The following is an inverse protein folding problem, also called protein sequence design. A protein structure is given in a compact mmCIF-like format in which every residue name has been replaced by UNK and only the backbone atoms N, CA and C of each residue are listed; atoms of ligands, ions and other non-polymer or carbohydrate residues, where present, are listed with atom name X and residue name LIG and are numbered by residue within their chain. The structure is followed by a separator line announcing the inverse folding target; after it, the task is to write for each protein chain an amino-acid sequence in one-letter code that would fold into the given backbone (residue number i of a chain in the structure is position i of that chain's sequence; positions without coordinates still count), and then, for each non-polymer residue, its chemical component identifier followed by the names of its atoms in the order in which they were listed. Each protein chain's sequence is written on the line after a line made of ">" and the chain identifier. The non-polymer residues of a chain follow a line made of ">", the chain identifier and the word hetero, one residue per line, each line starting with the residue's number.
data_IF_030823788477
#
_entry.id   IF_030823788477
#
_cell.length_a   1.000
_cell.length_b   1.000
_cell.length_c   1.000
_cell.angle_alpha   90.00
_cell.angle_beta   90.00
_cell.angle_gamma   90.00
#
_symmetry.space_group_name_H-M   'P 1'
#
loop_
_entity.id
_entity.type
_entity.pdbx_description
1 polymer ?
#
# COMPACT_ATOMS: atom_id res chain seq x y z
N UNK A 1 27.27 -11.61 3.08
CA UNK A 1 26.15 -11.90 2.72
C UNK A 1 25.78 -11.33 1.81
N UNK A 2 25.21 -10.94 0.76
CA UNK A 2 24.11 -10.65 -0.09
C UNK A 2 22.48 -10.48 1.02
N UNK A 3 22.51 -9.16 1.37
CA UNK A 3 21.22 -9.04 2.12
C UNK A 3 19.66 -9.45 1.22
N UNK A 4 18.64 -10.52 1.39
CA UNK A 4 17.73 -11.18 0.74
C UNK A 4 16.63 -10.23 1.13
N UNK A 5 16.65 -9.23 -0.04
CA UNK A 5 15.59 -8.18 -0.25
C UNK A 5 14.18 -8.48 -0.62
N UNK A 6 12.75 -8.34 -0.45
CA UNK A 6 11.65 -8.21 -0.92
C UNK A 6 10.97 -7.25 -1.23
N UNK A 7 10.32 -7.37 -1.82
CA UNK A 7 9.19 -6.27 -2.55
C UNK A 7 7.82 -5.97 -2.76
N UNK A 8 7.07 -5.36 -1.80
CA UNK A 8 5.55 -5.68 -1.67
C UNK A 8 5.19 -4.28 -2.58
N UNK A 9 4.33 -4.37 -3.29
CA UNK A 9 3.72 -3.01 -3.72
C UNK A 9 2.22 -2.98 -3.97
N UNK A 10 1.77 -1.81 -3.63
CA UNK A 10 0.76 -1.58 -2.89
C UNK A 10 -0.18 -0.21 -3.66
N UNK A 11 -1.21 0.13 -3.17
CA UNK A 11 -1.87 1.56 -3.27
C UNK A 11 -1.50 1.97 -1.89
N UNK A 12 -2.19 1.16 -0.33
CA UNK A 12 -2.29 1.73 0.27
C UNK A 12 -3.39 3.06 0.61
N UNK A 13 -4.54 2.88 0.10
CA UNK A 13 -5.33 3.64 0.16
C UNK A 13 -6.74 3.14 1.32
N UNK A 14 -6.26 3.51 2.41
CA UNK A 14 -5.41 3.60 3.16
C UNK A 14 -4.56 2.70 3.33
N UNK A 15 -3.13 3.07 4.80
CA UNK A 15 -2.37 1.71 5.41
C UNK A 15 -3.28 1.36 6.31
N UNK A 16 -4.07 -0.33 6.09
CA UNK A 16 -4.55 -1.01 7.19
C UNK A 16 -4.11 -1.82 8.05
N UNK A 17 -4.70 -2.98 8.94
CA UNK A 17 -3.84 -3.65 9.71
C UNK A 17 -3.47 -5.26 9.01
N UNK A 18 -4.41 -5.45 7.43
CA UNK A 18 -4.25 -6.56 6.57
C UNK A 18 -2.57 -5.89 6.58
N UNK A 19 -2.23 -5.00 5.24
CA UNK A 19 -0.89 -4.91 5.71
C UNK A 19 0.39 -4.77 6.72
N UNK A 20 -0.41 -4.48 7.22
CA UNK A 20 1.25 -4.62 9.03
C UNK A 20 1.20 -6.44 8.52
N UNK A 21 0.49 -6.55 9.17
CA UNK A 21 0.31 -8.29 9.29
C UNK A 21 1.25 -9.41 7.63
N UNK A 22 0.70 -8.79 6.49
CA UNK A 22 1.62 -8.42 5.26
C UNK A 22 3.33 -8.60 5.59
N UNK A 23 3.42 -7.49 6.00
CA UNK A 23 4.91 -7.13 6.16
C UNK A 23 5.54 -7.91 7.23
N UNK A 24 5.23 -8.16 8.53
CA UNK A 24 5.88 -8.80 9.08
C UNK A 24 6.14 -10.10 9.23
N UNK A 25 4.99 -10.80 7.99
CA UNK A 25 5.29 -12.34 7.50
C UNK A 25 6.65 -11.93 6.60
N UNK A 26 6.57 -11.26 5.71
CA UNK A 26 7.38 -11.39 4.81
C UNK A 26 8.92 -10.67 5.66
N UNK A 27 9.30 -9.93 6.38
CA UNK A 27 10.11 -9.86 7.48
C UNK A 27 10.68 -11.11 7.95
N UNK A 28 9.63 -12.02 8.14
CA UNK A 28 10.16 -13.48 8.58
C UNK A 28 10.78 -14.17 7.49
N UNK A 29 10.90 -13.86 6.41
CA UNK A 29 11.24 -14.86 4.91
C UNK A 29 12.86 -13.94 4.38
N UNK A 30 12.67 -12.45 4.59
CA UNK A 30 13.53 -11.81 3.58
C UNK A 30 14.79 -10.99 5.04
N UNK A 31 15.66 -10.35 4.98
CA UNK A 31 16.43 -9.75 5.87
C UNK A 31 15.72 -8.12 5.50
N UNK A 32 15.16 -7.85 4.81
CA UNK A 32 15.03 -6.29 4.42
C UNK A 32 13.50 -6.06 3.48
N UNK A 33 12.71 -5.33 3.47
CA UNK A 33 11.58 -4.87 2.26
C UNK A 33 11.64 -3.94 1.81
N UNK A 34 11.21 -3.69 0.47
CA UNK A 34 10.69 -2.67 -0.45
C UNK A 34 9.53 -2.07 -0.50
N UNK A 35 8.57 -1.43 0.14
CA UNK A 35 7.35 -0.92 0.12
C UNK A 35 6.58 0.03 -1.13
N UNK A 36 6.69 -0.45 -1.97
CA UNK A 36 6.17 0.29 -2.99
C UNK A 36 4.75 1.37 -2.88
N UNK A 37 5.07 2.51 -2.74
CA UNK A 37 3.37 2.87 -2.54
C UNK A 37 2.96 3.26 -3.95
N UNK A 38 2.52 2.38 -4.18
CA UNK A 38 1.95 2.06 -6.19
C UNK A 38 0.68 3.40 -6.26
N UNK A 39 0.46 3.87 -7.51
CA UNK A 39 -0.41 4.49 -7.80
C UNK A 39 -0.23 6.02 -7.14
N UNK A 40 1.33 6.63 -6.85
CA UNK A 40 1.48 8.22 -6.50
C UNK A 40 1.02 8.92 -6.81
N UNK A 41 0.37 9.33 -8.14
CA UNK A 41 0.11 10.65 -8.76
C UNK A 41 -1.37 10.76 -8.16
N UNK A 42 -1.97 9.44 -7.67
CA UNK A 42 -3.77 9.38 -7.59
C UNK A 42 -3.78 10.03 -6.30
N UNK A 43 -4.67 10.66 -6.10
CA UNK A 43 -5.12 11.26 -4.55
C UNK A 43 -6.73 11.51 -5.18
N UNK A 44 -7.38 12.45 -4.03
CA UNK A 44 -8.44 12.74 -4.52
C UNK A 44 -9.65 12.04 -5.23
N UNK A 45 -10.09 10.75 -5.26
CA UNK A 45 -10.94 10.47 -5.84
C UNK A 45 -11.40 8.96 -4.61
N UNK A 46 -12.70 8.75 -4.84
CA UNK A 46 -12.92 7.64 -4.01
C UNK A 46 -12.56 6.36 -3.44
N UNK A 47 -11.07 6.08 -4.99
CA UNK A 47 -10.72 4.60 -4.84
C UNK A 47 -9.40 5.10 -4.29
N UNK A 48 -8.95 5.65 -4.52
CA UNK A 48 -7.48 6.52 -4.42
C UNK A 48 -7.37 8.23 -3.31
N UNK A 49 -8.13 8.27 -1.92
CA UNK A 49 -7.92 9.49 -1.67
C UNK A 49 -6.89 10.14 -1.33
N UNK A 50 -6.11 9.52 -0.96
CA UNK A 50 -5.04 9.82 0.30
C UNK A 50 -3.57 10.36 -1.04
N UNK A 51 -3.28 10.81 -1.02
CA UNK A 51 -1.41 11.16 -1.61
C UNK A 51 -0.50 10.55 -1.10
N UNK A 52 0.44 10.28 -2.27
CA UNK A 52 1.69 9.56 -1.90
C UNK A 52 2.27 10.14 -0.28
N UNK A 53 2.47 11.99 -0.38
CA UNK A 53 3.05 12.10 1.16
C UNK A 53 2.24 11.66 2.17
N UNK A 54 0.95 11.90 1.97
CA UNK A 54 0.27 11.11 3.28
C UNK A 54 0.13 9.52 3.69
N UNK A 55 0.51 8.59 2.94
CA UNK A 55 0.44 7.35 2.61
C UNK A 55 1.62 7.08 3.22
N UNK A 56 2.52 7.70 2.72
CA UNK A 56 4.07 7.54 3.19
C UNK A 56 3.95 7.58 4.94
N UNK A 57 3.60 9.02 5.38
CA UNK A 57 3.47 9.32 6.61
C UNK A 57 2.90 8.08 7.76
N UNK A 58 1.71 7.27 6.67
CA UNK A 58 0.78 6.61 7.47
C UNK A 58 1.50 5.12 7.50
N UNK A 59 2.12 4.80 6.53
CA UNK A 59 3.36 3.62 6.60
C UNK A 59 4.04 3.77 7.43
N UNK A 60 5.11 4.90 7.42
CA UNK A 60 6.26 5.10 8.15
C UNK A 60 6.26 5.15 9.83
N UNK A 61 4.80 5.60 10.27
CA UNK A 61 4.41 5.66 11.53
C UNK A 61 3.60 4.21 11.56
N UNK A 62 2.73 3.69 11.07
CA UNK A 62 2.36 2.45 11.47
C UNK A 62 3.48 1.16 11.62
N UNK A 63 4.58 1.57 11.04
CA UNK A 63 5.50 0.68 11.15
C UNK A 63 6.29 0.53 12.22
N UNK A 64 6.60 2.46 12.90
CA UNK A 64 6.62 2.69 14.18
C UNK A 64 6.22 2.20 15.26
N UNK A 65 4.80 2.01 15.06
CA UNK A 65 4.13 1.18 16.31
C UNK A 65 3.75 -0.06 16.27
N UNK A 66 4.64 -0.99 15.42
CA UNK A 66 4.74 -1.76 15.78
C UNK A 66 6.13 -3.02 15.88
N UNK A 67 6.32 -1.45 16.37
CA UNK A 67 8.57 -2.14 16.59
C UNK A 67 9.20 -2.12 15.62
N UNK A 68 8.99 -2.14 14.23
CA UNK A 68 9.88 -2.60 12.85
C UNK A 68 11.13 -1.71 12.88
N UNK A 69 11.96 -2.32 12.79
CA UNK A 69 13.55 -1.72 12.61
C UNK A 69 13.37 -1.08 11.27
N UNK A 70 13.86 0.69 11.43
CA UNK A 70 13.87 1.07 10.13
C UNK A 70 15.03 0.74 9.30
N UNK A 71 15.74 0.10 9.74
CA UNK A 71 17.07 -0.72 8.92
C UNK A 71 16.30 -1.67 8.02
N UNK A 72 15.41 -1.92 7.94
CA UNK A 72 14.92 -2.93 7.79
C UNK A 72 13.90 -3.31 6.19
N UNK A 73 13.32 -1.38 6.26
CA UNK A 73 12.00 -1.09 4.95
C UNK A 73 12.47 -0.09 4.53
N UNK A 74 12.02 -0.08 3.47
CA UNK A 74 12.34 0.98 2.53
C UNK A 74 10.78 1.39 2.07
N UNK A 75 10.28 2.84 2.14
CA UNK A 75 8.77 3.05 1.55
C UNK A 75 9.46 3.92 0.61
N UNK A 76 8.65 3.94 -1.05
CA UNK A 76 9.14 4.49 -1.95
C UNK A 76 7.67 4.41 -2.98
N UNK A 77 7.50 5.59 -3.19
CA UNK A 77 5.96 5.96 -4.14
C UNK A 77 6.91 6.14 -5.29
N UNK A 78 5.56 5.06 -5.94
CA UNK A 78 5.66 4.91 -7.42
C UNK A 78 4.64 5.39 -8.36
N UNK A 79 4.76 6.18 -9.14
CA UNK A 79 4.12 6.39 -10.22
C UNK A 79 3.49 5.52 -10.88
N UNK A 80 2.07 5.36 -11.69
CA UNK A 80 1.85 4.29 -12.72
C UNK A 80 2.54 4.96 -14.11
N UNK A 81 3.06 4.08 -14.84
CA UNK A 81 3.49 4.67 -16.27
C UNK A 81 2.61 3.69 -17.20
N UNK A 82 2.45 4.35 -18.51
CA UNK A 82 1.16 3.47 -19.64
C UNK A 82 2.01 2.54 -20.44
N UNK A 83 3.23 1.84 -19.64
CA UNK A 83 4.02 1.32 -20.74
C UNK A 83 4.13 -0.14 -19.55
N UNK A 84 3.76 -1.36 -20.11
CA UNK A 84 3.81 -2.50 -18.67
C UNK A 84 4.89 -3.08 -19.33
N UNK A 85 5.40 -3.20 -19.95
CA UNK A 85 6.73 -3.67 -21.33
C UNK A 85 7.94 -3.08 -20.15
N UNK A 86 7.98 -1.68 -20.07
CA UNK A 86 9.01 -1.11 -19.28
C UNK A 86 8.22 -0.93 -17.57
N UNK A 87 7.52 -1.15 -16.88
CA UNK A 87 7.09 -1.24 -15.53
C UNK A 87 7.99 -1.48 -14.32
N UNK A 88 8.82 -2.92 -14.65
CA UNK A 88 9.43 -4.08 -13.94
C UNK A 88 10.72 -2.75 -14.05
N UNK A 89 11.49 -2.44 -15.00
CA UNK A 89 12.75 -1.64 -15.09
C UNK A 89 12.46 -0.25 -14.52
N UNK A 90 11.07 0.36 -14.84
CA UNK A 90 10.91 1.63 -13.66
C UNK A 90 11.08 1.32 -12.70
N UNK A 91 10.58 0.25 -11.77
CA UNK A 91 10.33 -0.13 -10.46
C UNK A 91 11.98 -0.50 -10.35
N UNK A 92 12.84 -0.90 -10.67
CA UNK A 92 14.36 -1.23 -10.63
C UNK A 92 15.03 0.06 -10.41
N UNK A 93 15.05 0.91 -11.42
CA UNK A 93 15.52 2.25 -11.39
C UNK A 93 15.45 3.19 -10.20
N UNK A 94 14.09 3.05 -9.52
CA UNK A 94 13.58 3.35 -8.43
C UNK A 94 13.86 2.90 -7.12
N UNK A 95 14.59 2.05 -6.87
CA UNK A 95 14.38 0.80 -6.17
C UNK A 95 15.85 0.67 -5.29
N UNK A 96 16.30 0.02 -4.29
CA UNK A 96 17.23 -0.69 -4.25
C UNK A 96 16.97 -2.11 -4.33
N UNK A 97 17.88 -3.03 -5.31
CA UNK A 97 18.12 -4.31 -5.67
C UNK A 97 17.56 -5.49 -4.49
N UNK A 98 16.52 -6.03 -5.60
CA UNK A 98 15.62 -7.00 -4.65
C UNK A 98 15.88 -8.20 -5.80
N UNK A 99 15.49 -9.54 -4.94
CA UNK A 99 15.31 -10.76 -5.17
C UNK A 99 13.86 -10.89 -5.08
N UNK A 100 13.11 -10.78 -4.72
CA UNK A 100 11.57 -11.21 -4.76
C UNK A 100 10.60 -10.54 -4.70
N UNK A 101 9.50 -10.91 -5.25
CA UNK A 101 8.43 -9.57 -5.13
C UNK A 101 7.12 -10.94 -4.77
N UNK A 102 6.61 -10.05 -3.85
CA UNK A 102 5.20 -10.22 -3.21
C UNK A 102 4.11 -9.63 -3.69
N UNK A 103 3.35 -10.20 -4.37
CA UNK A 103 1.74 -9.82 -5.21
C UNK A 103 1.24 -10.59 -5.08
N UNK A 104 -0.21 -10.14 -5.08
CA UNK A 104 -1.64 -10.64 -4.98
C UNK A 104 -2.21 -10.34 -6.55
N UNK A 105 -1.40 -9.64 -7.31
CA UNK A 105 -2.14 -8.84 -8.63
C UNK A 105 -1.73 -10.24 -9.29
N UNK A 106 -2.25 -10.39 -10.74
CA UNK A 106 -2.30 -11.53 -11.75
C UNK A 106 -0.48 -10.71 -12.76
N UNK A 107 -1.47 -9.37 -12.86
CA UNK A 107 -0.22 -8.60 -14.38
C UNK A 107 1.34 -8.48 -13.54
N UNK A 108 1.04 -7.81 -12.19
CA UNK A 108 1.99 -7.74 -11.81
C UNK A 108 3.25 -8.90 -11.41
N UNK A 109 2.30 -9.88 -11.00
CA UNK A 109 3.05 -11.32 -11.27
C UNK A 109 3.77 -11.99 -12.55
N UNK A 110 2.54 -11.82 -13.76
CA UNK A 110 3.19 -11.81 -15.17
C UNK A 110 4.79 -10.83 -15.45
N UNK A 111 4.61 -9.57 -14.91
CA UNK A 111 5.41 -8.85 -16.00
C UNK A 111 7.19 -9.25 -14.90
N UNK A 112 6.79 -9.45 -13.83
CA UNK A 112 8.25 -9.84 -13.04
C UNK A 112 8.59 -11.50 -13.11
N UNK A 113 7.27 -11.93 -13.37
CA UNK A 113 7.83 -13.53 -13.60
C UNK A 113 8.80 -13.52 -15.23
N UNK A 114 8.15 -13.01 -15.75
CA UNK A 114 8.88 -12.56 -17.57
C UNK A 114 10.14 -12.14 -17.70
N UNK A 115 10.33 -11.11 -16.29
CA UNK A 115 12.19 -10.66 -16.25
C UNK A 115 13.16 -11.79 -15.18
N UNK A 116 12.39 -13.05 -14.94
CA UNK A 116 13.16 -13.76 -14.17
C UNK A 116 13.47 -13.83 -12.75
N UNK A 117 12.39 -12.89 -12.19
CA UNK A 117 11.82 -12.77 -10.40
C UNK A 117 11.54 -14.01 -9.90
N UNK A 118 11.79 -14.42 -8.59
CA UNK A 118 11.34 -15.03 -7.93
C UNK A 118 9.58 -13.92 -7.44
N UNK A 119 8.74 -14.81 -7.73
CA UNK A 119 7.42 -14.27 -7.39
C UNK A 119 6.41 -15.21 -6.49
N UNK A 120 6.73 -14.67 -5.44
CA UNK A 120 5.84 -15.34 -4.07
C UNK A 120 4.11 -14.70 -4.01
N UNK A 121 3.31 -15.22 -3.73
CA UNK A 121 1.87 -14.69 -3.23
C UNK A 121 2.30 -14.53 -1.94
N UNK A 122 1.70 -12.86 -1.37
CA UNK A 122 1.52 -12.14 -0.10
C UNK A 122 0.65 -13.68 0.76
N UNK A 123 0.95 -14.17 1.95
CA UNK A 123 0.52 -14.57 2.85
C UNK A 123 -0.92 -14.13 2.92
N UNK A 124 -2.32 -15.03 2.74
CA UNK A 124 -3.70 -14.76 3.19
C UNK A 124 -3.86 -14.22 4.33
N UNK A 125 -4.57 -12.85 4.69
CA UNK A 125 -4.84 -11.87 5.87
C UNK A 125 -5.75 -11.35 5.43
N UNK A 126 -7.69 -12.03 6.06
CA UNK A 126 -8.40 -11.87 6.41
C UNK A 126 -8.90 -11.12 4.96
N UNK A 127 -8.90 -11.18 3.75
CA UNK A 127 -8.96 -10.40 2.41
C UNK A 127 -10.27 -9.86 2.65
N UNK A 128 -11.09 -10.75 3.26
CA UNK A 128 -12.67 -9.93 3.08
C UNK A 128 -13.14 -9.05 3.85
N UNK A 129 -12.39 -8.27 4.92
CA UNK A 129 -12.59 -7.48 6.02
C UNK A 129 -11.21 -6.85 6.24
N UNK A 130 -10.16 -6.96 5.64
CA UNK A 130 -9.47 -6.36 5.97
C UNK A 130 -8.71 -5.47 4.60
N UNK A 131 -9.42 -4.87 3.97
CA UNK A 131 -8.87 -3.79 2.56
C UNK A 131 -9.03 -2.53 2.69
N UNK A 132 -8.75 -1.79 2.36
CA UNK A 132 -8.84 -0.46 1.39
C UNK A 132 -10.32 -0.10 0.98
N UNK A 133 -11.00 -0.91 0.36
CA UNK A 133 -12.26 -0.84 0.18
C UNK A 133 -13.21 -0.86 1.08
N UNK A 134 -13.08 -2.12 2.15
CA UNK A 134 -14.11 -2.21 2.94
C UNK A 134 -13.87 -0.96 4.17
N UNK A 135 -12.25 -0.33 4.31
CA UNK A 135 -11.80 0.71 5.22
C UNK A 135 -12.57 1.82 4.10
N UNK A 136 -12.83 2.25 3.47
CA UNK A 136 -13.17 3.54 2.60
C UNK A 136 -14.66 3.23 2.80
N UNK A 137 -15.66 2.12 2.45
CA UNK A 137 -16.86 1.86 2.47
C UNK A 137 -17.42 2.45 4.06
N UNK A 138 -16.41 1.33 4.99
CA UNK A 138 -17.10 1.97 6.67
C UNK A 138 -16.84 3.53 6.91
N UNK A 139 -16.07 4.43 5.71
CA UNK A 139 -15.50 5.71 6.66
C UNK A 139 -16.74 6.36 5.84
N UNK A 140 -17.64 6.13 4.56
CA UNK A 140 -18.49 6.74 4.00
C UNK A 140 -20.22 6.38 4.73
N UNK A 141 -19.82 5.61 4.88
CA UNK A 141 -21.10 4.57 5.55
C UNK A 141 -21.40 4.89 7.45
N UNK A 142 -20.42 5.96 7.86
CA UNK A 142 -19.95 5.96 9.66
C UNK A 142 -20.05 4.88 9.89
N UNK A 143 -19.57 3.89 9.77
CA UNK A 143 -19.30 2.61 10.46
C UNK A 143 -17.85 2.50 11.12
N UNK A 144 -17.71 1.59 12.02
CA UNK A 144 -16.34 1.23 13.00
C UNK A 144 -15.13 1.18 11.91
N UNK A 145 -14.73 1.91 11.24
CA UNK A 145 -13.34 2.11 10.42
C UNK A 145 -11.97 1.67 11.07
N UNK A 146 -12.03 2.88 12.21
CA UNK A 146 -10.55 2.13 13.02
C UNK A 146 -10.33 1.21 13.54
N UNK A 147 -10.84 0.28 13.73
CA UNK A 147 -10.68 -0.85 13.82
C UNK A 147 -9.84 -1.70 13.23
N UNK A 148 -10.44 -1.51 11.92
CA UNK A 148 -9.34 -2.08 10.88
C UNK A 148 -7.96 -1.57 10.48
N UNK A 149 -7.45 -0.20 10.78
CA UNK A 149 -6.03 0.15 10.41
C UNK A 149 -5.14 0.45 11.93
N UNK A 150 -4.24 0.65 12.02
CA UNK A 150 -3.06 1.12 13.13
C UNK A 150 -3.72 2.46 13.80
N UNK A 151 -3.09 2.69 14.48
CA UNK A 151 -3.88 3.98 15.60
C UNK A 151 -3.41 4.95 14.71
N UNK A 152 -1.91 5.17 14.20
CA UNK A 152 -1.20 5.99 13.42
C UNK A 152 -2.16 6.29 12.23
N UNK A 153 -2.52 5.60 11.27
CA UNK A 153 -3.32 5.89 10.61
C UNK A 153 -4.64 6.59 11.00
N UNK A 154 -5.09 6.14 11.86
CA UNK A 154 -6.18 7.08 12.65
C UNK A 154 -6.07 8.32 12.68
N UNK A 155 -5.01 8.58 13.60
CA UNK A 155 -4.55 9.78 14.03
C UNK A 155 -4.13 10.74 12.53
N UNK A 156 -3.56 10.32 11.61
CA UNK A 156 -3.14 11.09 10.26
C UNK A 156 -4.25 11.64 9.41
N UNK A 157 -5.49 10.45 9.60
CA UNK A 157 -6.88 10.78 9.09
C UNK A 157 -7.86 12.06 9.40
N UNK A 158 -7.69 12.33 11.10
CA UNK A 158 -7.66 13.02 11.67
C UNK A 158 -6.83 14.66 11.21
N UNK A 159 -5.74 14.16 11.23
CA UNK A 159 -5.03 15.66 11.07
C UNK A 159 -5.05 16.20 9.61
N UNK A 160 -5.18 14.88 8.53
CA UNK A 160 -5.67 15.69 7.48
C UNK A 160 -7.04 15.46 6.83
N UNK A 161 -7.97 16.01 7.94
CA UNK A 161 -9.21 15.94 7.79
C UNK A 161 -9.81 14.65 7.05
N UNK A 162 -9.17 13.78 6.49
CA UNK A 162 -9.44 12.57 5.36
C UNK A 162 -10.66 11.78 5.35
N UNK A 163 -11.04 12.04 6.73
CA UNK A 163 -12.78 11.57 6.38
C UNK A 163 -13.61 12.56 6.00
N UNK A 164 -13.43 13.78 6.16
CA UNK A 164 -14.52 14.68 5.50
C UNK A 164 -14.16 14.95 3.94
N UNK A 165 -12.96 15.04 3.67
CA UNK A 165 -12.55 14.72 2.13
C UNK A 165 -13.17 13.33 1.64
N UNK A 166 -13.09 12.19 2.06
CA UNK A 166 -13.86 11.23 1.45
C UNK A 166 -15.27 11.20 1.30
N UNK A 167 -15.85 12.13 2.38
CA UNK A 167 -17.38 12.11 1.92
C UNK A 167 -17.33 13.27 1.28
N UNK A 168 -16.73 14.53 1.36
CA UNK A 168 -17.33 15.65 0.25
C UNK A 168 -17.04 15.04 -1.22
N UNK A 169 -16.26 14.22 -1.33
CA UNK A 169 -15.92 13.27 -2.76
C UNK A 169 -16.80 11.76 -3.35
N UNK A 170 -17.84 12.10 -2.23
CA UNK A 170 -18.76 11.21 -2.54
C UNK A 170 -20.03 11.95 -2.93
N UNK A 171 -20.46 12.83 -3.06
CA UNK A 171 -21.37 13.47 -3.01
C UNK A 171 -21.39 13.77 -4.43
N UNK A 172 -22.40 13.47 -5.45
CA UNK A 172 -22.83 13.37 -6.55
C UNK A 172 -23.35 14.90 -7.11
N UNK A 173 -22.69 15.23 -8.13
CA UNK A 173 -23.13 16.71 -8.80
C UNK A 173 -24.74 16.38 -9.20
N UNK A 174 -25.43 17.95 -9.00
CA UNK A 174 -26.44 17.37 -9.52
C UNK A 174 -26.57 17.15 -11.24
N UNK A 175 -25.84 17.36 -11.72
CA UNK A 175 -25.86 16.63 -13.41
C UNK A 175 -25.93 14.89 -13.87
N UNK A 176 -25.24 14.45 -12.64
CA UNK A 176 -24.97 12.57 -12.29
C UNK A 176 -26.17 12.28 -11.56
N UNK A 177 -27.15 12.69 -11.33
CA UNK A 177 -28.65 12.50 -11.18
C UNK A 177 -29.42 12.34 -12.11
#
# INVERSE_FOLDING_TARGET
>A
MDKVRGILIGRMQPVHNGHMEVIKKILNEVDEIIIGIGSAQLSHEIKDPFTAGERIVMMTQALAEIDIDPSRYYIIPMQDINFNALWVSHVKMITPPFSVVYSGNPLVKQLFSEEGFEVRQPPLYDRLHLSGTEVRRRILEDENWQELVPDATVDLLREIDGVTRLKNLSVKEISDI
#
